data_IF_196513364196
#
_entry.id   IF_196513364196
#
_cell.length_a   1.000
_cell.length_b   1.000
_cell.length_c   1.000
_cell.angle_alpha   90.00
_cell.angle_beta   90.00
_cell.angle_gamma   90.00
#
_symmetry.space_group_name_H-M   'P 1'
#
loop_
_entity.id
_entity.type
_entity.pdbx_description
1 polymer ?
#
# COMPACT_ATOMS: atom_id res chain seq x y z
N UNK A 1 -5.32 -2.31 0.77
CA UNK A 1 -3.97 -2.12 0.63
C UNK A 1 -4.11 -0.49 1.46
N UNK A 2 -2.85 -0.10 1.93
CA UNK A 2 -2.93 1.47 2.00
C UNK A 2 -1.75 2.03 1.54
N UNK A 3 -1.66 3.01 1.23
CA UNK A 3 -0.80 4.02 0.34
C UNK A 3 -0.32 4.97 1.17
N UNK A 4 0.37 5.74 1.83
CA UNK A 4 1.06 6.70 2.82
C UNK A 4 1.95 7.25 1.38
N UNK A 5 1.45 8.44 0.75
CA UNK A 5 1.71 9.87 -0.39
C UNK A 5 2.44 10.26 0.19
N UNK A 6 2.94 11.12 -0.77
CA UNK A 6 4.32 12.44 -0.42
C UNK A 6 4.85 12.12 0.61
N UNK A 7 5.93 10.83 0.34
CA UNK A 7 7.26 10.64 1.30
C UNK A 7 8.50 11.52 1.35
N UNK A 8 7.88 13.00 0.27
CA UNK A 8 9.43 13.64 0.16
C UNK A 8 9.02 15.02 0.83
N UNK A 9 8.00 15.13 1.74
CA UNK A 9 7.33 16.06 2.57
C UNK A 9 8.09 16.12 4.21
N UNK A 10 8.61 14.53 3.91
CA UNK A 10 9.12 14.22 5.64
C UNK A 10 10.38 13.23 5.46
N UNK A 11 10.89 13.53 6.72
CA UNK A 11 12.24 12.81 6.69
C UNK A 11 12.09 11.37 7.34
N UNK A 12 12.95 10.54 6.45
CA UNK A 12 12.92 8.74 6.93
C UNK A 12 12.24 8.79 8.18
N UNK A 13 13.23 8.95 9.28
CA UNK A 13 13.10 9.03 10.57
C UNK A 13 11.22 9.23 11.24
N UNK A 14 11.17 10.22 10.77
CA UNK A 14 10.07 10.76 10.98
C UNK A 14 8.72 9.74 10.51
N UNK A 15 8.89 9.98 8.54
CA UNK A 15 8.20 8.55 8.44
C UNK A 15 7.87 7.59 8.98
N UNK A 16 9.48 6.65 9.27
CA UNK A 16 9.04 5.45 9.99
C UNK A 16 8.74 5.77 11.45
N UNK A 17 8.13 6.49 12.32
CA UNK A 17 8.10 7.09 13.37
C UNK A 17 6.40 6.59 12.74
N UNK A 18 5.97 7.52 12.11
CA UNK A 18 4.70 7.90 11.98
C UNK A 18 3.68 6.42 11.54
N UNK A 19 4.60 6.00 11.07
CA UNK A 19 4.64 4.31 10.41
C UNK A 19 4.04 3.44 11.15
N UNK A 20 5.19 3.69 12.23
CA UNK A 20 4.80 2.67 13.87
C UNK A 20 3.56 2.89 14.07
N UNK A 21 3.70 4.34 14.74
CA UNK A 21 2.25 4.91 15.42
C UNK A 21 0.74 4.38 14.51
N UNK A 22 0.60 4.19 13.17
CA UNK A 22 -0.54 4.57 12.42
C UNK A 22 -0.33 2.80 12.60
N UNK A 23 0.27 1.87 12.56
CA UNK A 23 0.42 -0.07 12.31
C UNK A 23 -0.30 -0.22 13.70
N UNK A 24 0.71 0.79 15.05
CA UNK A 24 -0.26 0.55 16.71
C UNK A 24 -1.77 0.43 16.63
N UNK A 25 -1.94 1.87 16.05
CA UNK A 25 -3.58 2.29 16.24
C UNK A 25 -3.99 1.26 15.49
N UNK A 26 -4.08 0.69 13.65
CA UNK A 26 -4.84 -0.34 13.27
C UNK A 26 -4.84 -1.45 14.10
N UNK A 27 -3.95 -1.69 14.41
CA UNK A 27 -4.21 -3.31 15.13
C UNK A 27 -5.02 -3.33 16.57
N UNK A 28 -5.43 -2.19 17.04
CA UNK A 28 -6.40 -1.99 17.59
C UNK A 28 -7.85 -2.25 17.34
N UNK A 29 -8.05 -2.57 16.08
CA UNK A 29 -9.42 -2.58 15.05
C UNK A 29 -9.43 -3.83 14.17
N UNK A 30 -8.13 -3.94 13.83
CA UNK A 30 -7.89 -5.16 12.68
C UNK A 30 -7.03 -6.59 13.30
N UNK A 31 -7.48 -7.18 12.99
CA UNK A 31 -6.57 -9.21 13.42
C UNK A 31 -5.17 -9.01 12.42
N UNK A 32 -5.49 -8.05 11.31
CA UNK A 32 -4.11 -8.18 10.71
C UNK A 32 -4.10 -6.59 10.12
N UNK A 33 -2.58 -6.09 9.69
CA UNK A 33 -2.22 -5.33 8.56
C UNK A 33 -2.38 -5.25 7.28
N UNK A 34 -3.12 -4.62 6.58
CA UNK A 34 -3.15 -4.48 5.16
C UNK A 34 -1.63 -4.43 4.84
N UNK A 35 -1.17 -4.91 3.56
CA UNK A 35 -0.13 -4.43 2.87
C UNK A 35 -0.26 -2.78 2.62
N UNK A 36 0.97 -2.30 2.88
CA UNK A 36 1.31 -1.01 3.16
C UNK A 36 2.34 -0.24 2.25
N UNK A 37 2.22 0.55 1.38
CA UNK A 37 3.18 1.48 0.09
C UNK A 37 3.47 2.77 1.22
N UNK A 38 4.85 3.26 1.05
CA UNK A 38 5.09 4.65 0.77
C UNK A 38 5.10 4.80 -0.68
N UNK A 39 4.82 5.92 -1.06
CA UNK A 39 5.35 6.92 -2.30
C UNK A 39 5.10 8.60 -2.30
N UNK A 40 6.01 8.62 -3.09
CA UNK A 40 5.76 10.15 -3.82
C UNK A 40 5.51 10.48 -4.77
N UNK A 41 5.02 11.19 -5.38
CA UNK A 41 4.77 11.61 -6.93
C UNK A 41 6.05 12.50 -7.44
N UNK A 42 6.24 13.27 -7.08
CA UNK A 42 7.23 13.93 -7.02
C UNK A 42 8.89 13.32 -7.20
N UNK A 43 8.97 12.24 -6.47
CA UNK A 43 10.62 11.74 -6.51
C UNK A 43 9.93 10.28 -6.98
N UNK A 44 8.88 9.98 -7.51
CA UNK A 44 8.32 8.43 -7.91
C UNK A 44 9.02 7.26 -7.02
N UNK A 45 9.23 7.60 -5.51
CA UNK A 45 9.27 6.39 -4.44
C UNK A 45 8.02 5.80 -4.77
N UNK A 46 8.23 4.67 -4.48
CA UNK A 46 7.13 3.47 -4.62
C UNK A 46 6.36 3.28 -5.65
N UNK A 47 6.50 3.82 -6.88
CA UNK A 47 5.87 3.39 -8.47
C UNK A 47 6.37 2.10 -8.48
N UNK A 48 7.17 1.58 -8.71
CA UNK A 48 7.51 0.10 -9.01
C UNK A 48 6.63 -0.81 -8.26
N UNK A 49 6.81 -0.74 -6.84
CA UNK A 49 6.10 -1.69 -5.90
C UNK A 49 4.60 -1.80 -5.95
N UNK A 50 4.10 -0.47 -6.36
CA UNK A 50 2.62 -0.57 -6.28
C UNK A 50 2.16 -0.56 -7.54
N UNK A 51 2.95 -0.47 -8.54
CA UNK A 51 2.32 -1.32 -10.00
C UNK A 51 2.80 -2.63 -10.08
N UNK A 52 3.74 -2.87 -9.90
CA UNK A 52 4.01 -4.97 -9.33
C UNK A 52 2.42 -5.25 -8.92
N UNK A 53 2.17 -4.56 -7.74
CA UNK A 53 1.05 -5.31 -7.00
C UNK A 53 -0.06 -5.08 -8.01
N UNK A 54 -0.35 -4.27 -8.79
CA UNK A 54 -1.39 -3.76 -9.39
C UNK A 54 -1.51 -4.92 -10.17
N UNK A 55 -0.42 -5.37 -10.69
CA UNK A 55 -0.39 -6.23 -12.12
C UNK A 55 -0.86 -7.91 -11.43
N UNK A 56 -0.24 -7.76 -10.30
CA UNK A 56 -0.05 -9.42 -9.62
C UNK A 56 -1.87 -9.29 -9.20
N UNK A 57 -2.42 -8.96 -8.73
CA UNK A 57 -3.77 -8.57 -9.05
C UNK A 57 -4.81 -8.34 -9.66
N UNK A 58 -4.47 -7.95 -11.31
CA UNK A 58 -5.21 -7.77 -12.56
C UNK A 58 -4.98 -9.28 -13.15
N UNK A 59 -4.02 -9.84 -12.79
CA UNK A 59 -3.13 -11.25 -13.31
C UNK A 59 -4.68 -12.57 -12.55
N UNK A 60 -4.62 -11.94 -10.90
CA UNK A 60 -5.54 -12.80 -10.27
C UNK A 60 -7.07 -12.16 -10.42
N UNK A 61 -7.39 -11.30 -11.01
CA UNK A 61 -8.78 -10.90 -11.75
C UNK A 61 -8.68 -11.41 -12.87
N UNK A 62 -8.44 -10.96 -13.93
CA UNK A 62 -8.49 -11.92 -15.48
C UNK A 62 -8.75 -13.45 -15.10
N UNK A 63 -7.86 -14.93 -14.20
CA UNK A 63 -8.23 -15.87 -13.81
C UNK A 63 -9.46 -15.95 -13.35
N UNK A 64 -9.87 -15.07 -12.47
CA UNK A 64 -11.60 -15.61 -11.78
C UNK A 64 -12.58 -14.78 -12.57
N UNK A 65 -12.15 -14.35 -13.44
CA UNK A 65 -13.65 -13.28 -14.33
C UNK A 65 -14.65 -13.79 -14.94
N UNK A 66 -14.26 -14.75 -15.28
CA UNK A 66 -15.37 -15.69 -15.60
C UNK A 66 -16.15 -16.40 -14.53
N UNK A 67 -15.97 -16.26 -13.39
CA UNK A 67 -16.26 -17.46 -12.18
C UNK A 67 -17.91 -15.52 -11.49
N UNK A 68 -17.57 -14.80 -11.87
CA UNK A 68 -17.90 -13.53 -11.30
C UNK A 68 -19.07 -12.98 -12.29
N UNK A 69 -19.44 -13.68 -13.76
CA UNK A 69 -20.27 -13.49 -14.48
C UNK A 69 -21.86 -13.70 -13.89
N UNK A 70 -22.81 -13.17 -13.99
CA UNK A 70 -24.34 -14.23 -14.15
C UNK A 70 -24.41 -14.97 -14.75
#
# INVERSE_FOLDING_TARGET
VIVFTKADKIGKTIADKNLAAYRKTLLTWWEELPLMFISSAETKQGTQEILDYIEQNNEIFEQHKDLIQP
#
